data_IF_077357735728
#
_entry.id   IF_077357735728
#
_cell.length_a   1.000
_cell.length_b   1.000
_cell.length_c   1.000
_cell.angle_alpha   90.00
_cell.angle_beta   90.00
_cell.angle_gamma   90.00
#
_symmetry.space_group_name_H-M   'P 1'
#
loop_
_entity.id
_entity.type
_entity.pdbx_description
1 polymer ?
#
# COMPACT_ATOMS: atom_id res chain seq x y z
N UNK A 1 1.46 -16.01 -3.56
CA UNK A 1 1.22 -17.87 -3.50
C UNK A 1 0.44 -18.29 -4.86
N UNK A 2 0.40 -19.52 -4.37
CA UNK A 2 0.13 -19.77 -5.82
C UNK A 2 0.92 -19.18 -6.90
N UNK A 3 0.26 -19.09 -8.17
CA UNK A 3 1.08 -18.91 -9.23
C UNK A 3 1.29 -17.00 -9.13
N UNK A 4 1.03 -16.27 -8.32
CA UNK A 4 0.97 -15.20 -7.90
C UNK A 4 2.50 -14.62 -6.85
N UNK A 5 3.14 -13.81 -7.79
CA UNK A 5 4.29 -13.36 -7.09
C UNK A 5 4.57 -12.26 -6.36
N UNK A 6 3.50 -11.69 -5.97
CA UNK A 6 2.98 -10.47 -5.59
C UNK A 6 3.79 -10.34 -3.72
N UNK A 7 3.48 -11.42 -2.92
CA UNK A 7 3.96 -11.41 -1.62
C UNK A 7 4.88 -12.83 -1.26
N UNK A 8 6.05 -12.32 -0.45
CA UNK A 8 7.01 -13.61 -0.53
C UNK A 8 6.60 -14.24 0.51
N UNK A 9 6.37 -13.57 2.19
CA UNK A 9 6.30 -14.51 2.97
C UNK A 9 4.77 -14.53 3.71
N UNK A 10 4.12 -14.63 3.06
CA UNK A 10 2.39 -14.94 3.68
C UNK A 10 2.43 -16.36 4.33
N UNK A 11 3.56 -17.43 3.94
CA UNK A 11 3.40 -18.71 4.56
C UNK A 11 4.47 -18.72 5.28
N UNK A 12 4.67 -17.45 6.25
CA UNK A 12 5.95 -17.06 7.11
C UNK A 12 4.49 -16.99 8.53
N UNK A 13 4.67 -17.22 10.06
CA UNK A 13 3.87 -16.50 10.74
C UNK A 13 4.41 -15.20 10.72
N UNK A 14 3.08 -14.45 11.26
CA UNK A 14 3.26 -12.96 11.34
C UNK A 14 4.12 -12.53 12.52
N UNK A 15 4.19 -13.32 13.62
CA UNK A 15 5.63 -12.84 14.74
C UNK A 15 6.62 -13.01 14.46
N UNK A 16 6.82 -14.39 13.74
CA UNK A 16 8.28 -14.42 12.79
C UNK A 16 8.70 -13.51 11.98
N UNK A 17 7.69 -13.03 11.08
CA UNK A 17 7.92 -12.38 9.72
C UNK A 17 8.42 -10.74 10.98
N UNK A 18 8.17 -10.78 11.97
CA UNK A 18 8.40 -9.19 12.44
C UNK A 18 9.77 -9.70 13.01
N UNK A 19 10.20 -10.40 13.77
CA UNK A 19 11.32 -11.02 13.92
C UNK A 19 12.53 -10.68 13.20
N UNK A 20 12.33 -11.52 11.96
CA UNK A 20 12.76 -11.89 10.30
C UNK A 20 13.21 -10.10 10.10
N UNK A 21 12.49 -8.80 10.55
CA UNK A 21 12.43 -7.42 9.73
C UNK A 21 13.53 -7.07 10.82
N UNK A 22 12.92 -7.16 12.28
CA UNK A 22 14.30 -6.59 12.76
C UNK A 22 15.75 -7.13 13.00
N UNK A 23 15.98 -8.36 12.17
CA UNK A 23 16.89 -9.03 11.89
C UNK A 23 17.72 -8.64 10.76
N UNK A 24 17.03 -8.02 9.84
CA UNK A 24 17.50 -8.15 8.43
C UNK A 24 18.07 -6.03 9.19
N UNK A 25 17.38 -5.16 9.77
CA UNK A 25 17.86 -4.06 10.14
C UNK A 25 18.84 -4.05 11.00
N UNK A 26 18.89 -4.84 11.88
CA UNK A 26 20.55 -5.15 12.96
C UNK A 26 21.67 -5.50 11.83
N UNK A 27 21.38 -6.60 10.88
CA UNK A 27 22.41 -7.22 9.82
C UNK A 27 22.81 -5.96 9.35
N UNK A 28 21.79 -5.00 8.57
CA UNK A 28 22.51 -3.69 7.91
C UNK A 28 23.24 -2.56 8.33
N UNK A 29 23.12 -2.82 9.84
CA UNK A 29 24.23 -1.84 10.55
C UNK A 29 25.50 -2.64 11.32
N UNK A 30 25.40 -3.96 11.11
CA UNK A 30 26.23 -4.38 11.80
C UNK A 30 27.84 -4.28 11.60
N UNK A 31 28.11 -4.14 9.43
CA UNK A 31 29.17 -4.08 9.33
C UNK A 31 29.32 -2.34 9.53
N UNK A 32 28.86 -1.54 10.21
CA UNK A 32 29.47 -0.18 10.05
C UNK A 32 30.09 0.33 11.55
N UNK A 33 31.17 -0.02 12.23
CA UNK A 33 31.98 0.25 13.45
C UNK A 33 30.89 1.20 14.48
N UNK A 34 30.62 2.43 14.07
CA UNK A 34 29.97 3.12 14.66
C UNK A 34 28.67 2.81 15.46
N UNK A 35 27.95 1.33 14.56
CA UNK A 35 26.47 1.57 14.58
C UNK A 35 26.34 0.18 15.22
N UNK A 36 27.15 -0.85 14.89
CA UNK A 36 27.10 -2.31 15.01
C UNK A 36 26.77 -2.78 16.42
N UNK A 37 26.82 -1.78 17.44
CA UNK A 37 26.61 -2.13 18.89
C UNK A 37 24.95 -1.16 19.17
N UNK A 38 24.60 -1.01 17.89
CA UNK A 38 22.87 -0.17 17.73
C UNK A 38 21.50 -1.42 18.52
N UNK A 39 20.94 -0.96 19.56
CA UNK A 39 19.64 -1.81 20.08
C UNK A 39 18.82 -1.23 19.45
N UNK A 40 18.82 -2.67 17.98
CA UNK A 40 17.61 -2.61 17.60
C UNK A 40 16.60 -2.49 18.18
N UNK A 41 15.06 -1.76 18.33
CA UNK A 41 13.68 -1.99 19.05
C UNK A 41 13.05 -3.02 18.30
N UNK A 42 11.87 -3.67 19.10
CA UNK A 42 11.23 -4.63 18.82
C UNK A 42 10.40 -3.66 17.38
N UNK A 43 9.90 -4.46 16.57
CA UNK A 43 9.28 -3.78 15.28
C UNK A 43 7.43 -3.57 15.98
N UNK A 44 7.08 -2.52 15.77
CA UNK A 44 5.68 -2.26 16.28
C UNK A 44 4.55 -3.01 14.89
N UNK A 45 4.05 -3.55 15.45
CA UNK A 45 3.08 -5.13 14.31
C UNK A 45 2.10 -4.02 13.89
N UNK A 46 1.21 -3.91 12.68
CA UNK A 46 0.43 -3.99 11.86
C UNK A 46 -0.99 -4.77 13.14
N UNK A 47 -1.96 -4.32 13.49
CA UNK A 47 -3.03 -4.62 14.09
C UNK A 47 -3.87 -6.12 12.68
N UNK A 48 -4.07 -5.12 11.88
CA UNK A 48 -4.14 -5.77 10.49
C UNK A 48 -3.37 -6.45 9.39
N UNK A 49 -2.89 -7.41 9.50
CA UNK A 49 -2.38 -8.42 8.68
C UNK A 49 -2.57 -8.81 7.41
N UNK A 50 -3.94 -8.69 7.47
CA UNK A 50 -4.78 -8.31 6.04
C UNK A 50 -5.76 -7.95 5.50
N UNK A 51 -5.89 -7.35 4.46
CA UNK A 51 -6.92 -6.76 4.35
C UNK A 51 -6.53 -4.42 4.79
N UNK A 52 -5.30 -4.78 4.43
CA UNK A 52 -4.63 -3.33 4.87
C UNK A 52 -4.33 -2.35 4.19
N UNK A 53 -3.80 -2.81 2.81
CA UNK A 53 -3.81 -2.12 1.62
C UNK A 53 -4.55 -1.58 1.12
N UNK A 54 -4.31 0.17 0.79
CA UNK A 54 -5.14 0.54 0.09
C UNK A 54 -5.04 1.49 -1.15
N UNK A 55 -4.01 0.61 -1.90
CA UNK A 55 -3.29 1.00 -3.48
C UNK A 55 -3.06 -0.29 -3.91
N UNK A 56 -3.86 -0.85 -5.40
CA UNK A 56 -3.98 -1.27 -6.22
C UNK A 56 -2.97 -1.44 -7.29
N UNK A 57 -2.13 -1.65 -7.80
CA UNK A 57 -2.15 -1.41 -9.67
C UNK A 57 -2.17 -2.78 -10.10
N UNK A 58 -3.14 -3.17 -10.95
CA UNK A 58 -2.89 -3.97 -11.61
C UNK A 58 -2.79 -4.05 -12.91
N UNK A 59 -2.34 -5.25 -14.01
CA UNK A 59 -1.80 -5.33 -15.30
C UNK A 59 -3.25 -6.04 -15.56
N UNK A 60 -3.51 -5.30 -17.12
CA UNK A 60 -4.49 -6.11 -17.79
C UNK A 60 -3.80 -6.97 -18.76
N UNK A 61 -4.64 -8.07 -18.62
CA UNK A 61 -4.45 -9.35 -19.53
C UNK A 61 -5.13 -9.22 -20.34
N UNK A 62 -5.37 -10.85 -20.93
CA UNK A 62 -6.09 -11.09 -21.58
C UNK A 62 -7.98 -11.00 -21.89
N UNK A 63 -8.57 -10.93 -22.51
CA UNK A 63 -9.89 -10.68 -22.28
C UNK A 63 -10.59 -9.29 -21.38
N UNK A 64 -9.60 -8.41 -21.19
CA UNK A 64 -9.68 -7.30 -20.01
C UNK A 64 -9.59 -7.96 -18.34
N UNK A 65 -8.77 -8.88 -18.18
CA UNK A 65 -9.02 -9.38 -17.03
C UNK A 65 -8.17 -8.58 -16.35
N UNK A 66 -8.06 -8.52 -14.71
CA UNK A 66 -7.00 -7.71 -13.71
C UNK A 66 -6.46 -8.62 -13.11
N UNK A 67 -5.08 -8.17 -12.93
CA UNK A 67 -4.22 -9.31 -12.30
C UNK A 67 -2.88 -8.78 -12.33
N UNK A 68 -1.64 -9.60 -12.28
CA UNK A 68 -0.15 -9.15 -11.61
C UNK A 68 0.61 -9.83 -12.64
N UNK A 69 1.84 -9.82 -12.91
CA UNK A 69 2.55 -10.59 -13.24
C UNK A 69 3.81 -11.36 -13.29
N UNK A 70 3.81 -12.55 -12.58
CA UNK A 70 4.64 -13.36 -11.55
C UNK A 70 6.09 -12.77 -12.25
N UNK A 71 7.08 -13.08 -11.10
CA UNK A 71 8.36 -12.14 -11.36
C UNK A 71 9.25 -12.69 -11.98
N UNK A 72 8.98 -13.66 -11.41
CA UNK A 72 9.98 -15.61 -12.15
C UNK A 72 9.69 -15.88 -13.60
N UNK A 73 8.35 -16.09 -13.87
CA UNK A 73 8.20 -16.27 -15.34
C UNK A 73 7.59 -15.50 -16.18
N UNK A 74 7.58 -14.07 -15.57
CA UNK A 74 7.21 -13.05 -16.84
C UNK A 74 5.43 -13.21 -16.78
N UNK A 75 4.89 -14.31 -16.52
CA UNK A 75 3.52 -14.76 -17.18
C UNK A 75 2.78 -13.48 -16.50
N UNK A 76 1.28 -13.72 -16.98
CA UNK A 76 0.05 -12.49 -16.31
C UNK A 76 -0.60 -14.07 -15.66
N UNK A 77 -1.02 -13.30 -14.38
CA UNK A 77 -1.73 -14.13 -13.93
C UNK A 77 -2.65 -13.16 -13.16
N UNK A 78 -4.05 -13.99 -13.48
CA UNK A 78 -5.43 -13.39 -12.85
C UNK A 78 -5.80 -13.50 -11.66
N UNK A 79 -6.26 -12.64 -11.20
CA UNK A 79 -6.54 -12.55 -9.73
C UNK A 79 -8.03 -12.30 -9.65
N UNK A 80 -8.73 -13.07 -8.91
CA UNK A 80 -10.38 -13.02 -8.42
C UNK A 80 -10.27 -12.03 -7.08
N UNK A 81 -9.26 -12.37 -5.98
CA UNK A 81 -9.10 -11.70 -4.89
C UNK A 81 -7.25 -11.55 -4.75
N UNK A 82 -7.75 -10.74 -4.13
CA UNK A 82 -6.04 -10.04 -2.86
C UNK A 82 -6.56 -10.21 -2.04
N UNK A 83 -5.56 -11.30 -0.98
CA UNK A 83 -5.54 -11.05 0.63
C UNK A 83 -5.34 -10.05 1.72
N UNK A 84 -3.93 -9.12 1.03
CA UNK A 84 -3.64 -8.18 1.48
C UNK A 84 -4.48 -6.95 1.46
N UNK A 85 -5.36 -6.76 0.40
CA UNK A 85 -6.02 -5.26 0.08
C UNK A 85 -6.99 -5.47 1.21
N UNK A 86 -7.72 -4.28 1.15
CA UNK A 86 -9.15 -3.66 1.32
C UNK A 86 -9.78 -4.64 0.90
N UNK A 87 -10.88 -4.86 1.36
CA UNK A 87 -12.33 -5.65 0.54
C UNK A 87 -12.87 -4.65 -0.61
N UNK A 88 -12.81 -3.60 -0.47
CA UNK A 88 -13.85 -2.47 -0.94
C UNK A 88 -12.51 -2.50 -2.05
N UNK A 89 -11.66 -2.46 -2.81
CA UNK A 89 -10.38 -3.22 -3.30
C UNK A 89 -10.92 -3.99 -4.28
N UNK A 90 -11.05 -5.37 -3.12
CA UNK A 90 -11.47 -6.53 -4.04
C UNK A 90 -12.66 -6.52 -4.64
N UNK A 91 -13.70 -5.65 -3.77
CA UNK A 91 -15.02 -5.67 -5.02
C UNK A 91 -14.63 -4.87 -5.86
N UNK A 92 -14.08 -3.87 -6.11
CA UNK A 92 -13.69 -3.10 -7.08
C UNK A 92 -13.32 -3.44 -8.31
N UNK A 93 -12.28 -4.45 -7.86
CA UNK A 93 -11.39 -5.47 -9.13
C UNK A 93 -12.35 -6.66 -9.40
N UNK A 94 -13.49 -7.05 -8.80
CA UNK A 94 -14.23 -7.92 -9.37
C UNK A 94 -15.51 -7.23 -10.18
N UNK A 95 -15.71 -6.26 -9.85
CA UNK A 95 -16.87 -5.16 -10.85
C UNK A 95 -16.31 -4.72 -11.94
N UNK A 96 -14.27 -4.91 -11.89
CA UNK A 96 -14.05 -4.11 -13.36
C UNK A 96 -13.12 -5.61 -14.24
N UNK A 97 -13.72 -7.33 -13.46
CA UNK A 97 -12.92 -7.52 -14.05
C UNK A 97 -13.42 -8.00 -15.94
N UNK A 98 -12.97 -7.91 -16.64
CA UNK A 98 -13.00 -8.25 -18.36
C UNK A 98 -13.64 -7.11 -19.09
N UNK A 99 -13.50 -5.46 -18.23
CA UNK A 99 -13.93 -4.63 -18.54
C UNK A 99 -12.73 -3.38 -18.95
N UNK A 100 -11.91 -3.79 -19.09
CA UNK A 100 -10.44 -3.43 -18.89
C UNK A 100 -9.85 -3.13 -20.04
N UNK A 101 -10.09 -3.80 -21.53
CA UNK A 101 -9.22 -4.68 -22.62
C UNK A 101 -8.88 -3.08 -23.23
N UNK A 102 -9.33 -1.72 -23.14
CA UNK A 102 -8.77 -0.37 -23.99
C UNK A 102 -7.19 0.11 -23.25
N UNK A 103 -6.65 -1.13 -21.94
CA UNK A 103 -5.88 -0.39 -21.33
C UNK A 103 -4.72 -1.25 -20.60
N UNK A 104 -3.39 -0.95 -20.78
CA UNK A 104 -2.59 -1.98 -20.25
C UNK A 104 -2.32 -2.24 -18.99
N UNK A 105 -3.03 -1.16 -18.32
CA UNK A 105 -2.72 -1.15 -16.44
C UNK A 105 -4.47 -0.16 -15.67
N UNK A 106 -4.36 -1.06 -15.14
CA UNK A 106 -5.64 -0.16 -13.96
C UNK A 106 -5.16 0.33 -12.10
N UNK A 107 -4.83 1.45 -11.48
CA UNK A 107 -4.67 2.09 -10.69
C UNK A 107 -6.38 2.12 -9.77
N UNK A 108 -6.16 1.26 -8.44
CA UNK A 108 -7.43 1.87 -7.58
C UNK A 108 -6.63 1.97 -6.20
N UNK A 109 -7.52 3.06 -5.64
CA UNK A 109 -6.30 3.49 -4.71
C UNK A 109 -7.85 3.61 -3.45
N UNK A 110 -7.77 3.83 -2.53
CA UNK A 110 -8.96 4.22 -1.27
C UNK A 110 -8.48 4.67 -0.43
N UNK A 111 -9.46 5.66 -0.01
CA UNK A 111 -9.53 6.61 1.01
C UNK A 111 -9.94 5.79 2.22
N UNK A 112 -9.07 5.18 3.23
CA UNK A 112 -9.65 4.16 3.73
C UNK A 112 -10.78 4.72 5.04
N UNK A 113 -10.40 5.92 5.46
CA UNK A 113 -11.28 6.87 6.68
C UNK A 113 -12.75 7.04 5.51
N UNK A 114 -12.09 7.76 4.23
CA UNK A 114 -13.34 8.74 4.03
C UNK A 114 -13.99 7.81 3.19
N UNK A 115 -13.64 6.52 2.66
CA UNK A 115 -14.12 5.64 1.80
C UNK A 115 -14.18 6.41 0.29
N UNK A 116 -13.56 7.29 -0.05
CA UNK A 116 -13.37 7.95 -1.85
C UNK A 116 -12.64 6.87 -1.98
N UNK A 117 -12.96 6.61 -3.77
CA UNK A 117 -11.94 5.94 -4.37
C UNK A 117 -11.26 6.47 -5.50
N UNK A 118 -10.10 5.99 -5.88
CA UNK A 118 -9.45 6.67 -7.23
C UNK A 118 -9.58 5.64 -8.28
N UNK A 119 -9.82 5.52 -9.58
CA UNK A 119 -9.65 4.47 -10.78
C UNK A 119 -8.98 5.09 -11.67
N UNK A 120 -7.84 4.98 -12.17
CA UNK A 120 -7.19 5.32 -13.37
C UNK A 120 -6.53 4.43 -14.38
N UNK A 121 -6.56 4.38 -15.54
CA UNK A 121 -7.64 6.01 -16.08
C UNK A 121 -8.88 5.65 -16.14
N UNK A 122 -9.08 6.78 -16.56
CA UNK A 122 -10.85 7.09 -17.18
C UNK A 122 -11.15 5.46 -17.84
N UNK A 123 -12.10 5.07 -17.73
CA UNK A 123 -12.53 3.26 -18.38
C UNK A 123 -13.89 3.89 -19.16
N UNK A 124 -13.62 3.79 -20.30
CA UNK A 124 -14.93 4.16 -21.79
C UNK A 124 -15.73 3.28 -21.91
N UNK A 125 -15.04 1.50 -21.35
CA UNK A 125 -15.78 0.23 -21.85
C UNK A 125 -17.65 1.04 -21.24
N UNK A 126 -18.58 0.77 -22.04
CA UNK A 126 -19.90 0.23 -21.74
C UNK A 126 -20.35 -0.21 -20.48
N UNK A 127 -20.93 -0.46 -19.40
CA UNK A 127 -21.60 -1.55 -18.31
C UNK A 127 -20.14 -1.71 -16.93
N UNK A 128 -19.75 -0.67 -16.87
CA UNK A 128 -19.10 -0.61 -15.55
C UNK A 128 -19.78 0.28 -14.56
N UNK A 129 -20.16 -0.07 -13.84
CA UNK A 129 -20.89 0.90 -13.30
C UNK A 129 -20.59 1.72 -11.75
N UNK A 130 -19.48 1.81 -11.94
CA UNK A 130 -18.61 3.05 -10.80
C UNK A 130 -17.64 3.84 -11.89
N UNK A 131 -17.66 4.94 -11.09
CA UNK A 131 -17.02 6.27 -11.51
C UNK A 131 -15.32 5.93 -11.91
N UNK A 132 -15.05 6.33 -12.84
CA UNK A 132 -13.47 6.25 -13.23
C UNK A 132 -12.67 7.46 -13.61
N UNK A 133 -11.50 7.69 -13.60
CA UNK A 133 -11.04 9.07 -14.15
C UNK A 133 -10.76 9.92 -12.89
N UNK A 134 -10.98 9.89 -11.88
CA UNK A 134 -10.63 10.84 -10.69
C UNK A 134 -9.16 11.01 -10.20
N UNK A 135 -9.13 12.59 -10.61
CA UNK A 135 -7.61 13.15 -10.65
C UNK A 135 -7.19 13.09 -9.04
N UNK A 136 -8.06 12.91 -8.02
CA UNK A 136 -7.84 12.78 -6.55
C UNK A 136 -8.63 12.25 -5.68
N UNK A 137 -8.08 11.24 -4.86
CA UNK A 137 -9.03 11.06 -3.89
C UNK A 137 -8.65 11.31 -2.34
N UNK A 138 -9.40 11.62 -1.68
CA UNK A 138 -8.77 12.59 -0.01
C UNK A 138 -8.70 10.99 0.78
N UNK A 139 -8.27 11.14 2.16
CA UNK A 139 -8.01 10.19 3.17
C UNK A 139 -7.85 10.96 4.45
N UNK A 140 -8.55 10.56 5.30
CA UNK A 140 -8.33 11.56 6.70
C UNK A 140 -7.30 10.84 7.86
N UNK A 141 -6.06 11.73 7.90
CA UNK A 141 -5.22 10.50 9.33
C UNK A 141 -4.59 11.45 10.09
N UNK A 142 -4.93 11.55 11.74
CA UNK A 142 -4.29 12.07 12.64
C UNK A 142 -4.97 12.96 12.45
N UNK A 143 -6.89 13.08 12.32
CA UNK A 143 -6.94 14.70 12.48
C UNK A 143 -7.23 15.43 10.99
N UNK A 144 -6.18 15.04 10.18
CA UNK A 144 -6.18 15.92 9.36
C UNK A 144 -6.73 15.66 8.19
N UNK A 145 -7.20 16.10 6.67
CA UNK A 145 -7.29 14.90 5.53
C UNK A 145 -6.56 16.00 4.12
N UNK A 146 -6.18 14.76 3.72
CA UNK A 146 -5.29 14.40 2.62
C UNK A 146 -5.85 14.69 1.38
N UNK A 147 -5.36 15.32 0.64
CA UNK A 147 -5.76 15.08 -0.89
C UNK A 147 -4.95 14.84 -1.92
N UNK A 148 -4.69 13.37 -2.28
CA UNK A 148 -3.93 12.78 -2.71
C UNK A 148 -3.76 11.97 -4.24
N UNK A 149 -3.16 12.93 -4.98
CA UNK A 149 -3.37 12.84 -6.81
C UNK A 149 -3.04 11.29 -6.99
N UNK A 150 -3.12 11.00 -8.28
CA UNK A 150 -3.15 9.56 -8.79
C UNK A 150 -1.71 9.63 -8.83
N UNK A 151 -0.78 10.38 -9.27
CA UNK A 151 0.60 10.32 -9.55
C UNK A 151 1.46 9.99 -7.92
N UNK A 152 0.59 10.94 -7.09
CA UNK A 152 1.75 10.80 -5.89
C UNK A 152 1.92 9.53 -4.98
N UNK A 153 3.34 9.73 -4.49
CA UNK A 153 3.10 8.28 -3.31
C UNK A 153 2.03 8.48 -2.39
N UNK A 154 1.46 7.39 -1.63
CA UNK A 154 1.16 7.53 -0.36
C UNK A 154 1.19 6.40 0.04
N UNK A 155 1.19 6.23 1.65
CA UNK A 155 1.52 5.04 2.17
C UNK A 155 0.36 3.82 2.32
N UNK A 156 0.34 2.52 1.96
CA UNK A 156 -0.61 1.58 1.56
C UNK A 156 -0.85 1.14 2.62
N UNK A 157 -1.26 1.83 4.30
CA UNK A 157 -1.44 1.37 5.27
C UNK A 157 -2.02 2.10 6.01
N UNK A 158 -3.06 2.64 5.42
CA UNK A 158 -3.49 3.54 6.24
C UNK A 158 -3.69 3.45 8.25
N UNK A 159 -4.40 2.89 8.31
CA UNK A 159 -4.01 2.61 9.98
C UNK A 159 -2.64 2.18 10.70
N UNK A 160 -1.38 1.87 10.09
CA UNK A 160 -0.07 1.84 10.30
C UNK A 160 0.51 3.59 10.18
N UNK A 161 0.32 4.16 9.22
CA UNK A 161 0.50 5.76 9.21
C UNK A 161 0.13 6.41 10.81
N UNK A 162 -1.26 6.08 11.13
CA UNK A 162 -1.40 6.75 12.53
C UNK A 162 -0.56 6.48 13.50
N UNK A 163 -0.17 5.31 13.69
CA UNK A 163 0.71 4.59 15.01
C UNK A 163 1.84 5.23 14.27
N UNK A 164 2.61 5.26 13.05
CA UNK A 164 3.90 6.03 12.58
C UNK A 164 3.65 7.33 13.49
N UNK A 165 3.04 7.85 13.26
CA UNK A 165 2.83 9.66 13.51
C UNK A 165 2.82 9.90 14.95
N UNK A 166 2.02 8.62 15.34
CA UNK A 166 2.26 8.76 16.82
C UNK A 166 3.65 8.68 17.80
N UNK A 167 4.25 7.32 17.13
CA UNK A 167 5.17 7.14 17.71
C UNK A 167 6.40 8.29 17.13
N UNK A 168 6.56 8.95 15.96
CA UNK A 168 7.40 9.87 15.97
C UNK A 168 7.48 10.87 16.58
N UNK A 169 6.01 11.63 16.71
CA UNK A 169 5.83 12.57 17.81
C UNK A 169 5.83 12.20 19.01
N UNK A 170 6.00 11.35 19.98
CA UNK A 170 6.26 10.62 20.74
C UNK A 170 7.70 11.35 21.14
N UNK A 171 8.34 10.45 19.75
CA UNK A 171 10.09 10.50 20.37
C UNK A 171 10.46 11.98 19.90
N UNK A 172 9.97 13.04 19.05
CA UNK A 172 10.44 14.11 19.14
C UNK A 172 10.35 15.09 20.11
N UNK A 173 9.01 14.67 20.73
CA UNK A 173 9.02 15.49 22.20
C UNK A 173 9.22 16.94 21.90
N UNK A 174 8.64 17.40 20.86
CA UNK A 174 8.27 18.74 20.35
C UNK A 174 7.50 19.57 21.62
N UNK A 175 8.23 20.96 22.04
CA UNK A 175 7.81 21.76 22.42
C UNK A 175 7.43 23.22 22.05
N UNK A 176 7.24 23.20 20.87
CA UNK A 176 6.57 24.03 19.99
C UNK A 176 7.59 25.39 19.79
N UNK A 177 9.30 25.25 20.17
CA UNK A 177 10.07 26.13 19.66
C UNK A 177 11.13 25.97 18.67
N UNK A 178 10.82 23.79 18.34
CA UNK A 178 11.83 23.97 17.23
C UNK A 178 11.50 24.09 15.82
N UNK A 179 12.41 23.77 15.20
CA UNK A 179 12.17 23.72 13.55
C UNK A 179 12.32 22.39 13.56
N UNK A 180 11.01 21.67 12.66
CA UNK A 180 10.97 20.49 12.05
C UNK A 180 11.27 20.78 10.35
N UNK A 181 12.49 20.23 9.69
CA UNK A 181 12.53 19.98 8.44
C UNK A 181 12.05 18.93 7.72
N UNK A 182 11.14 18.56 7.14
CA UNK A 182 10.57 17.30 6.76
C UNK A 182 11.11 17.14 4.95
N UNK A 183 11.90 16.97 4.66
CA UNK A 183 13.22 17.07 3.28
C UNK A 183 12.12 16.26 1.88
N UNK A 184 11.70 15.22 2.39
CA UNK A 184 10.80 14.56 1.27
C UNK A 184 8.95 14.67 1.44
N UNK A 185 8.38 15.24 1.99
CA UNK A 185 7.21 15.59 3.11
C UNK A 185 5.95 15.14 2.16
N UNK A 186 6.37 14.93 0.30
CA UNK A 186 5.67 14.60 -0.36
C UNK A 186 3.95 14.88 -0.92
N UNK A 187 2.88 14.90 0.46
CA UNK A 187 1.52 15.25 0.34
C UNK A 187 1.58 15.48 1.41
N UNK A 188 2.60 15.92 2.64
CA UNK A 188 2.70 16.35 3.74
C UNK A 188 2.45 15.49 5.31
#
# INVERSE_FOLDING_TARGET
FGPCTGCEWQHIDYTHQLTLKREIIAKSFADIPELANLKILDVIPSEQTYGYRNHARFTVGPQGKLGFINRTTRSFVAVDECRIMDPRINSTLQTLQGHCGETSQVAVRLGVNTGETLIQPPLLSSGIPIATGQAYYRDSIAGMTFRIGSPSFFQVNTPQIQVMVEHIQKHLDLQGSEVLIDAYAGVG
#
